data_IF_091035671859
#
_entry.id   IF_091035671859
#
_cell.length_a   1.000
_cell.length_b   1.000
_cell.length_c   1.000
_cell.angle_alpha   90.00
_cell.angle_beta   90.00
_cell.angle_gamma   90.00
#
_symmetry.space_group_name_H-M   'P 1'
#
loop_
_entity.id
_entity.type
_entity.pdbx_description
1 polymer ?
#
# COMPACT_ATOMS: atom_id res chain seq x y z
N UNK A 1 -23.40 -18.36 4.88
CA UNK A 1 -22.01 -18.06 4.55
C UNK A 1 -20.88 -19.39 5.38
N UNK A 2 -19.39 -19.78 4.61
CA UNK A 2 -18.88 -20.14 5.34
C UNK A 2 -18.31 -19.87 6.39
N UNK A 3 -17.77 -20.68 7.50
CA UNK A 3 -17.15 -20.13 8.51
C UNK A 3 -15.83 -19.67 8.13
N UNK A 4 -14.88 -20.10 7.45
CA UNK A 4 -13.50 -19.40 6.59
C UNK A 4 -14.26 -17.86 5.99
N UNK A 5 -14.99 -17.70 5.38
CA UNK A 5 -15.40 -16.38 4.67
C UNK A 5 -15.94 -15.05 5.82
N UNK A 6 -16.41 -16.02 7.07
CA UNK A 6 -16.66 -15.06 8.15
C UNK A 6 -15.29 -14.78 8.89
N UNK A 7 -14.69 -15.78 8.82
CA UNK A 7 -13.27 -15.53 9.36
C UNK A 7 -12.64 -14.30 8.98
N UNK A 8 -12.29 -14.77 7.39
CA UNK A 8 -11.31 -13.54 6.79
C UNK A 8 -12.20 -11.85 6.93
N UNK A 9 -13.26 -12.04 7.05
CA UNK A 9 -13.99 -10.81 7.33
C UNK A 9 -13.87 -10.12 8.05
N UNK A 10 -14.04 -10.51 9.23
CA UNK A 10 -13.05 -10.46 10.69
C UNK A 10 -11.84 -9.95 10.76
N UNK A 11 -10.49 -10.97 10.07
CA UNK A 11 -9.36 -10.18 9.46
C UNK A 11 -9.17 -9.18 8.74
N UNK A 12 -10.19 -8.77 8.13
CA UNK A 12 -9.77 -7.92 6.68
C UNK A 12 -10.55 -6.53 7.93
N UNK A 13 -11.50 -6.90 8.95
CA UNK A 13 -11.85 -5.52 9.23
C UNK A 13 -10.86 -5.03 10.62
N UNK A 14 -10.05 -5.92 11.15
CA UNK A 14 -8.92 -5.47 12.09
C UNK A 14 -7.88 -4.62 11.14
N UNK A 15 -7.21 -5.34 9.97
CA UNK A 15 -6.59 -5.17 9.35
C UNK A 15 -6.90 -3.48 9.09
N UNK A 16 -8.09 -3.20 8.19
CA UNK A 16 -8.66 -1.86 8.39
C UNK A 16 -8.62 -0.67 9.35
N UNK A 17 -8.67 -1.69 10.58
CA UNK A 17 -8.29 -0.71 12.13
C UNK A 17 -6.94 -0.60 12.60
N UNK A 18 -6.00 -1.53 11.89
CA UNK A 18 -5.05 -1.22 12.52
C UNK A 18 -3.84 -0.53 11.65
N UNK A 19 -4.33 -0.17 10.07
CA UNK A 19 -4.33 0.76 8.99
C UNK A 19 -4.16 2.10 9.27
N UNK A 20 -5.89 2.20 9.50
CA UNK A 20 -6.24 3.46 10.24
C UNK A 20 -5.47 4.02 11.77
N UNK A 21 -4.82 3.14 12.67
CA UNK A 21 -4.26 3.49 13.84
C UNK A 21 -2.71 3.86 13.15
N UNK A 22 -1.90 3.00 12.64
CA UNK A 22 -0.71 3.66 11.91
C UNK A 22 -1.01 5.12 11.35
N UNK A 23 -1.93 5.02 9.92
CA UNK A 23 -1.73 6.14 9.59
C UNK A 23 -2.25 7.58 10.13
N UNK A 24 -3.24 7.27 11.27
CA UNK A 24 -3.26 8.34 12.58
C UNK A 24 -2.19 8.67 13.34
N UNK A 25 -1.05 7.99 13.72
CA UNK A 25 -0.05 7.92 14.58
C UNK A 25 1.00 9.19 14.41
N UNK A 26 1.73 9.19 15.35
CA UNK A 26 2.79 10.42 15.35
C UNK A 26 3.99 9.88 13.98
N UNK A 27 4.24 8.50 14.31
CA UNK A 27 5.20 8.16 13.53
C UNK A 27 5.40 8.36 12.29
N UNK A 28 3.83 7.48 11.50
CA UNK A 28 3.37 8.21 9.99
C UNK A 28 3.58 9.41 9.66
N UNK A 29 3.09 10.26 10.68
CA UNK A 29 3.19 11.66 10.45
C UNK A 29 4.12 12.55 10.03
N UNK A 30 5.03 11.72 10.78
CA UNK A 30 6.61 12.10 11.03
C UNK A 30 7.53 12.08 9.43
N UNK A 31 6.97 10.59 9.36
CA UNK A 31 7.91 9.98 8.26
C UNK A 31 7.53 10.88 7.12
N UNK A 32 6.30 10.69 7.19
CA UNK A 32 5.00 11.51 5.69
C UNK A 32 5.89 12.72 5.79
N UNK A 33 5.85 13.34 6.23
CA UNK A 33 6.29 15.22 6.61
C UNK A 33 8.25 15.07 5.96
N UNK A 34 8.66 14.54 6.47
CA UNK A 34 9.73 14.11 6.15
C UNK A 34 10.12 13.33 4.78
N UNK A 35 9.62 12.60 4.26
CA UNK A 35 9.24 12.02 2.90
C UNK A 35 9.22 13.81 1.73
N UNK A 36 8.60 14.36 2.31
CA UNK A 36 7.60 15.19 1.17
C UNK A 36 8.81 16.63 1.50
N UNK A 37 9.52 16.69 2.29
CA UNK A 37 10.54 17.48 3.06
C UNK A 37 11.82 16.93 2.06
N UNK A 38 11.98 15.43 1.95
CA UNK A 38 13.46 15.37 1.11
C UNK A 38 13.19 14.74 -0.03
N UNK A 39 11.93 15.02 -0.54
CA UNK A 39 11.62 14.59 -1.92
C UNK A 39 10.08 15.65 -2.32
N UNK A 40 10.28 17.10 -2.77
CA UNK A 40 8.74 17.83 -2.61
C UNK A 40 8.35 17.92 -3.88
N UNK A 41 8.97 16.74 -5.32
CA UNK A 41 8.87 17.07 -6.54
C UNK A 41 8.26 15.49 -6.33
N UNK A 42 7.19 15.34 -7.67
CA UNK A 42 6.64 14.41 -7.66
C UNK A 42 7.84 13.58 -8.52
N UNK A 43 8.11 12.27 -7.85
CA UNK A 43 9.09 11.45 -8.52
C UNK A 43 8.49 10.72 -10.15
N UNK A 44 7.46 10.59 -9.65
CA UNK A 44 7.00 9.97 -11.11
C UNK A 44 6.80 10.70 -12.22
N UNK A 45 6.71 12.14 -12.03
CA UNK A 45 6.52 13.15 -12.89
C UNK A 45 8.00 13.43 -13.47
N UNK A 46 8.70 13.46 -12.83
CA UNK A 46 10.22 13.67 -13.29
C UNK A 46 10.89 12.45 -14.46
N UNK A 47 10.48 11.17 -13.33
CA UNK A 47 10.72 10.14 -14.30
C UNK A 47 10.25 9.76 -15.80
N UNK A 48 8.80 10.44 -16.00
CA UNK A 48 8.21 10.27 -17.19
C UNK A 48 8.62 10.92 -17.96
N UNK A 49 8.60 12.43 -17.38
CA UNK A 49 8.94 13.18 -17.79
C UNK A 49 10.21 13.49 -18.80
N UNK A 50 11.57 12.65 -18.25
CA UNK A 50 13.08 12.39 -18.53
C UNK A 50 13.34 11.59 -20.14
N UNK A 51 11.92 10.41 -19.41
CA UNK A 51 11.82 9.03 -20.45
C UNK A 51 11.47 9.88 -21.66
N UNK A 52 10.44 10.89 -21.26
CA UNK A 52 9.62 11.81 -22.52
C UNK A 52 10.87 12.57 -23.42
N UNK A 53 12.08 12.66 -22.76
CA UNK A 53 12.91 13.69 -23.44
C UNK A 53 12.95 14.85 -22.91
N UNK A 54 12.52 15.19 -21.83
CA UNK A 54 12.11 16.79 -21.10
C UNK A 54 13.10 16.31 -19.93
N UNK A 55 14.64 17.59 -20.46
CA UNK A 55 15.84 17.59 -19.72
C UNK A 55 14.82 18.36 -18.03
N UNK A 56 15.59 17.31 -17.07
CA UNK A 56 15.19 17.54 -15.77
C UNK A 56 13.64 16.80 -15.59
N UNK A 57 13.23 16.18 -16.22
CA UNK A 57 11.77 15.87 -16.02
C UNK A 57 10.44 16.91 -15.83
N UNK A 58 9.35 16.18 -16.06
CA UNK A 58 8.17 16.87 -15.21
C UNK A 58 8.37 17.85 -13.96
N UNK A 59 8.22 18.76 -13.55
CA UNK A 59 8.18 19.54 -12.17
C UNK A 59 6.36 19.91 -12.07
N UNK A 60 6.27 18.85 -10.86
CA UNK A 60 4.65 18.94 -10.10
C UNK A 60 5.67 18.63 -8.96
N UNK A 61 4.86 19.46 -8.21
CA UNK A 61 4.52 19.49 -6.16
C UNK A 61 3.74 17.68 -5.73
N UNK A 62 4.52 17.57 -5.14
CA UNK A 62 4.05 16.17 -4.29
C UNK A 62 3.28 16.74 -3.17
N UNK A 63 1.98 16.01 -3.29
CA UNK A 63 1.49 16.26 -2.31
C UNK A 63 0.77 14.99 -1.11
N UNK A 64 1.16 13.32 -1.93
CA UNK A 64 0.55 12.26 -1.50
C UNK A 64 2.13 11.88 -1.38
N UNK A 65 1.71 10.70 -0.51
CA UNK A 65 3.33 9.42 -0.37
C UNK A 65 2.62 7.91 -0.32
N UNK A 66 2.91 7.32 -1.25
CA UNK A 66 3.19 6.29 -1.41
C UNK A 66 3.60 5.04 -1.30
N UNK A 67 3.65 4.39 -0.72
CA UNK A 67 4.20 2.90 -0.11
C UNK A 67 5.06 2.12 -1.38
N UNK A 68 5.94 1.84 -1.52
CA UNK A 68 6.03 1.19 -2.74
C UNK A 68 6.34 -0.60 -2.23
N UNK A 69 5.95 -0.78 -1.50
CA UNK A 69 5.61 -2.49 -1.27
C UNK A 69 4.35 -1.77 -0.31
N UNK A 70 3.37 -2.55 -0.75
CA UNK A 70 2.14 -2.06 0.03
C UNK A 70 1.81 -2.70 1.13
N UNK A 71 0.99 -1.85 1.84
CA UNK A 71 0.98 -2.71 3.55
C UNK A 71 0.18 -3.62 3.59
N UNK A 72 -0.87 -3.96 2.70
CA UNK A 72 -1.81 -4.80 2.59
C UNK A 72 -0.92 -5.93 2.83
N UNK A 73 0.28 -6.32 1.98
CA UNK A 73 0.81 -7.39 1.85
C UNK A 73 1.15 -8.26 3.30
N UNK A 74 1.16 -7.41 5.00
CA UNK A 74 1.48 -7.54 5.99
C UNK A 74 0.73 -8.62 6.25
N UNK A 75 0.71 -9.28 7.16
CA UNK A 75 0.08 -10.51 7.84
C UNK A 75 0.12 -10.63 9.27
N UNK A 76 0.92 -9.47 9.94
CA UNK A 76 1.01 -9.05 11.21
C UNK A 76 0.84 -7.67 11.55
N UNK A 77 -0.25 -7.08 12.64
CA UNK A 77 0.07 -5.92 12.95
C UNK A 77 1.84 -5.13 12.50
N UNK A 78 2.65 -6.28 13.61
CA UNK A 78 4.16 -5.90 13.41
C UNK A 78 4.45 -5.42 12.05
N UNK A 79 4.42 -6.86 11.51
CA UNK A 79 4.58 -6.54 9.79
C UNK A 79 4.23 -5.27 9.01
N UNK A 80 3.22 -5.14 9.51
CA UNK A 80 1.96 -3.79 8.82
C UNK A 80 3.45 -2.44 9.53
N UNK A 81 3.68 -2.74 10.59
CA UNK A 81 4.39 -1.23 11.09
C UNK A 81 5.60 -1.36 10.76
N UNK A 82 6.58 -2.66 10.07
CA UNK A 82 7.01 -2.78 9.73
C UNK A 82 7.38 -1.91 7.96
N UNK A 83 6.17 -2.11 7.55
CA UNK A 83 6.45 -1.91 6.12
C UNK A 83 5.84 -0.65 6.23
N UNK A 84 5.10 0.06 6.80
CA UNK A 84 4.33 1.61 6.78
C UNK A 84 5.40 1.91 7.07
N UNK A 85 6.11 2.17 8.13
CA UNK A 85 7.35 3.32 9.15
C UNK A 85 8.72 3.25 8.83
N UNK A 86 8.55 1.22 9.42
CA UNK A 86 9.86 0.76 9.24
C UNK A 86 10.75 0.95 7.88
N UNK A 87 10.16 1.25 6.92
CA UNK A 87 10.60 1.28 5.07
C UNK A 87 11.54 2.13 5.51
N UNK A 88 11.17 3.56 6.22
CA UNK A 88 12.43 4.94 6.10
C UNK A 88 11.37 5.38 4.49
N UNK A 89 12.34 6.54 4.55
CA UNK A 89 12.29 7.42 3.39
C UNK A 89 12.49 6.43 2.02
N UNK A 90 13.31 5.74 1.88
CA UNK A 90 13.37 4.69 0.87
C UNK A 90 12.36 3.56 0.22
N UNK A 91 11.70 3.35 1.04
CA UNK A 91 10.30 2.58 0.71
C UNK A 91 8.68 3.32 0.57
N UNK A 92 8.93 4.81 0.17
CA UNK A 92 7.70 5.50 0.09
C UNK A 92 8.53 6.61 -0.88
N UNK A 93 7.49 7.30 -2.18
CA UNK A 93 7.47 7.81 -3.11
C UNK A 93 6.39 8.67 -3.10
N UNK A 94 7.33 9.74 -3.21
CA UNK A 94 6.06 11.07 -3.91
C UNK A 94 5.87 11.29 -4.78
N UNK A 95 4.27 11.91 -4.57
CA UNK A 95 3.64 11.76 -5.50
C UNK A 95 2.22 12.71 -6.04
N UNK A 96 2.24 13.57 -7.36
CA UNK A 96 1.36 14.49 -7.05
C UNK A 96 -0.19 13.74 -7.05
N UNK A 97 -0.98 14.41 -7.17
CA UNK A 97 -2.58 14.03 -6.95
C UNK A 97 -2.53 12.75 -8.16
N UNK A 98 -2.70 13.33 -9.63
CA UNK A 98 -2.98 12.97 -10.73
C UNK A 98 -1.75 11.62 -10.83
N UNK A 99 -0.95 11.75 -10.77
CA UNK A 99 0.23 10.28 -10.38
C UNK A 99 -0.35 8.94 -9.10
N UNK A 100 -0.60 10.14 -8.47
CA UNK A 100 -1.46 8.90 -7.22
C UNK A 100 -2.76 7.77 -7.74
N UNK A 101 -3.73 9.26 -8.07
CA UNK A 101 -5.13 8.31 -9.19
C UNK A 101 -4.51 7.42 -10.11
N UNK A 102 -3.64 8.04 -11.00
CA UNK A 102 -3.46 7.00 -12.19
C UNK A 102 -3.28 5.57 -11.52
N UNK A 103 -2.02 5.88 -10.43
CA UNK A 103 -1.47 4.24 -10.11
C UNK A 103 -2.78 3.81 -9.52
N UNK A 104 -3.43 4.25 -8.34
CA UNK A 104 -4.84 3.49 -8.23
C UNK A 104 -6.05 2.82 -9.38
N UNK A 105 -5.66 3.33 -10.16
CA UNK A 105 -6.79 3.56 -11.47
C UNK A 105 -5.74 2.68 -12.54
N UNK A 106 -5.01 2.41 -12.80
CA UNK A 106 -4.18 1.38 -13.53
C UNK A 106 -5.11 0.03 -13.86
N UNK A 107 -5.59 -0.54 -15.16
CA UNK A 107 -5.74 -1.33 -15.16
C UNK A 107 -7.30 -1.23 -14.98
N UNK A 108 -7.90 -0.75 -14.76
CA UNK A 108 -9.59 -0.68 -14.29
C UNK A 108 -9.33 -0.75 -12.91
N UNK A 109 -8.54 -0.36 -12.25
CA UNK A 109 -8.36 -0.66 -10.93
C UNK A 109 -9.97 -0.69 -10.01
N UNK A 110 -10.33 0.15 -10.16
CA UNK A 110 -11.85 0.70 -9.24
C UNK A 110 -12.90 -0.10 -9.84
N UNK A 111 -12.63 -0.57 -10.79
CA UNK A 111 -14.09 -1.37 -11.57
C UNK A 111 -14.82 -2.41 -10.84
N UNK A 112 -16.06 -2.29 -10.72
CA UNK A 112 -16.64 -3.54 -9.89
C UNK A 112 -16.03 -5.26 -10.17
N UNK A 113 -15.71 -5.37 -11.45
CA UNK A 113 -14.72 -6.49 -11.32
C UNK A 113 -13.40 -6.91 -11.10
N UNK A 114 -12.34 -5.15 -11.22
CA UNK A 114 -11.30 -5.28 -10.64
C UNK A 114 -11.05 -5.41 -9.02
N UNK A 115 -12.20 -4.77 -8.42
CA UNK A 115 -12.58 -4.57 -7.28
C UNK A 115 -13.03 -6.21 -6.31
N UNK A 116 -13.77 -6.93 -7.07
CA UNK A 116 -14.32 -8.28 -6.82
C UNK A 116 -12.57 -9.21 -6.84
N UNK A 117 -11.76 -8.75 -7.75
CA UNK A 117 -10.97 -9.79 -7.97
C UNK A 117 -10.10 -9.79 -6.85
N UNK A 118 -9.85 -8.18 -6.91
CA UNK A 118 -8.58 -8.23 -5.94
C UNK A 118 -8.89 -9.16 -4.02
N UNK A 119 -10.48 -8.66 -3.48
CA UNK A 119 -11.01 -9.25 -2.59
C UNK A 119 -11.12 -10.81 -2.90
N UNK A 120 -11.31 -11.67 -3.76
CA UNK A 120 -11.02 -12.90 -4.06
C UNK A 120 -9.92 -13.27 -3.70
N UNK A 121 -8.74 -12.45 -4.50
CA UNK A 121 -7.23 -12.74 -4.46
C UNK A 121 -6.64 -12.69 -2.90
N UNK A 122 -7.31 -11.56 -2.34
CA UNK A 122 -6.99 -11.37 -0.57
C UNK A 122 -7.07 -12.68 0.05
N UNK A 123 -8.76 -12.98 -0.03
CA UNK A 123 -9.40 -13.83 0.61
C UNK A 123 -8.58 -15.24 0.68
N UNK A 124 -7.81 -15.50 -1.20
CA UNK A 124 -6.99 -16.86 -1.26
C UNK A 124 -5.85 -17.03 -0.96
N UNK A 125 -5.68 -15.38 -0.77
CA UNK A 125 -3.61 -15.43 0.33
C UNK A 125 -3.89 -15.55 1.38
N UNK A 126 -5.03 -14.76 2.42
CA UNK A 126 -5.20 -15.33 3.74
C UNK A 126 -5.35 -16.61 3.69
N UNK A 127 -6.38 -17.35 3.10
CA UNK A 127 -6.80 -18.85 2.92
C UNK A 127 -4.74 -19.87 3.30
N UNK A 128 -4.64 -19.75 2.44
CA UNK A 128 -3.38 -19.76 2.00
C UNK A 128 -2.12 -19.95 3.26
N UNK A 129 -2.15 -18.74 3.68
CA UNK A 129 -1.29 -19.09 5.05
C UNK A 129 -2.12 -19.43 6.27
N UNK A 130 -3.69 -19.55 6.41
CA UNK A 130 -4.09 -20.40 7.30
C UNK A 130 -3.73 -21.82 7.30
N UNK A 131 -3.99 -22.50 6.17
CA UNK A 131 -3.68 -23.59 5.74
C UNK A 131 -2.16 -24.42 6.20
N UNK A 132 -0.98 -23.32 5.67
CA UNK A 132 0.16 -23.39 5.72
C UNK A 132 0.50 -23.08 7.10
N UNK A 133 -0.33 -22.07 8.15
CA UNK A 133 0.15 -22.31 9.63
C UNK A 133 -0.13 -23.39 10.32
N UNK A 134 -1.30 -24.42 9.66
CA UNK A 134 -1.52 -25.53 10.76
C UNK A 134 -0.83 -26.69 10.10
N UNK A 135 -0.42 -26.75 9.18
CA UNK A 135 0.58 -27.81 8.73
C UNK A 135 1.91 -27.63 9.64
N UNK A 136 2.71 -26.41 9.51
CA UNK A 136 3.34 -25.73 10.02
C UNK A 136 3.16 -26.48 11.60
N UNK A 137 2.29 -26.27 12.79
CA UNK A 137 1.83 -26.29 13.69
C UNK A 137 1.10 -27.94 14.32
N UNK A 138 1.48 -28.49 13.26
CA UNK A 138 1.07 -30.08 13.51
C UNK A 138 2.17 -30.85 13.14
N UNK A 139 3.28 -30.58 13.09
CA UNK A 139 4.57 -31.18 13.13
C UNK A 139 5.35 -30.31 14.32
#
# INVERSE_FOLDING_TARGET
MSGKRLAWRCANIQQQRDKAEIYNSREWKRLREAKLLAQPLCERCLELGKAAGVRGGWIRSAHCVHHIVPIETATTKQEMWQLAVGCGLSGLMSLCDRCHAEIHNQDGYHTKEAVKARKESAFERWKAKQEGRTATDAE
#
